data_IF_225565861607
#
_entry.id   IF_225565861607
#
_cell.length_a   1.000
_cell.length_b   1.000
_cell.length_c   1.000
_cell.angle_alpha   90.00
_cell.angle_beta   90.00
_cell.angle_gamma   90.00
#
_symmetry.space_group_name_H-M   'P 1'
#
loop_
_entity.id
_entity.type
_entity.pdbx_description
1 polymer ?
#
# COMPACT_ATOMS: atom_id res chain seq x y z
N UNK A 1 16.61 -9.74 -6.23
CA UNK A 1 15.79 -10.46 -5.52
C UNK A 1 15.14 -10.95 -7.55
N UNK A 2 14.68 -12.24 -6.57
CA UNK A 2 13.77 -13.28 -7.55
C UNK A 2 12.73 -12.48 -8.14
N UNK A 3 11.80 -12.62 -9.18
CA UNK A 3 10.70 -12.12 -9.86
C UNK A 3 9.61 -12.97 -8.76
N UNK A 4 10.13 -14.01 -8.25
CA UNK A 4 9.01 -14.51 -6.88
C UNK A 4 9.26 -13.67 -5.45
N UNK A 5 10.47 -13.46 -5.29
CA UNK A 5 10.67 -12.58 -4.22
C UNK A 5 10.06 -11.26 -4.15
N UNK A 6 9.91 -10.68 -5.32
CA UNK A 6 9.45 -9.36 -5.43
C UNK A 6 7.67 -9.04 -5.16
N UNK A 7 7.04 -10.86 -6.24
CA UNK A 7 5.88 -10.10 -6.24
C UNK A 7 5.20 -10.88 -4.36
N UNK A 8 6.36 -11.65 -3.78
CA UNK A 8 5.64 -11.65 -2.53
C UNK A 8 5.96 -10.71 -1.63
N UNK A 9 7.04 -9.16 -1.73
CA UNK A 9 7.32 -8.32 -1.30
C UNK A 9 6.33 -7.31 -1.57
N UNK A 10 5.44 -7.48 -3.16
CA UNK A 10 4.59 -6.53 -3.84
C UNK A 10 3.39 -6.78 -2.73
N UNK A 11 2.79 -7.80 -2.60
CA UNK A 11 1.64 -8.52 -1.84
C UNK A 11 1.80 -8.50 0.04
N UNK A 12 3.10 -8.21 0.27
CA UNK A 12 3.21 -8.04 1.61
C UNK A 12 2.70 -6.14 1.78
N UNK A 13 3.54 -5.34 1.32
CA UNK A 13 3.28 -4.26 0.89
C UNK A 13 1.45 -4.08 0.68
N UNK A 14 1.12 -4.42 -0.42
CA UNK A 14 -0.21 -4.34 -0.56
C UNK A 14 -1.13 -4.39 1.00
N UNK A 15 -0.75 -5.42 1.00
CA UNK A 15 -1.82 -6.11 2.16
C UNK A 15 -2.22 -5.44 3.51
N UNK A 16 -0.78 -4.60 3.45
CA UNK A 16 -0.55 -3.64 4.71
C UNK A 16 -0.97 -1.98 4.50
N UNK A 17 -0.95 -1.52 3.12
CA UNK A 17 -1.57 -0.60 2.42
C UNK A 17 -2.33 -0.02 2.10
N UNK A 18 -3.63 -0.84 1.56
CA UNK A 18 -4.59 -0.92 1.10
C UNK A 18 -5.74 -0.49 1.46
N UNK A 19 -5.86 -0.54 2.51
CA UNK A 19 -6.76 0.04 3.87
C UNK A 19 -6.25 1.98 3.55
N UNK A 20 -5.38 2.13 3.77
CA UNK A 20 -4.88 3.68 3.77
C UNK A 20 -5.01 3.99 2.53
N UNK A 21 -4.75 3.40 1.44
CA UNK A 21 -5.02 3.74 0.03
C UNK A 21 -6.33 4.46 -0.51
N UNK A 22 -7.29 2.54 -0.01
CA UNK A 22 -8.78 3.05 -0.09
C UNK A 22 -9.07 4.40 0.67
N UNK A 23 -9.11 4.46 1.57
CA UNK A 23 -8.86 5.98 2.42
C UNK A 23 -8.94 7.41 1.98
N UNK A 24 -7.59 7.19 0.96
CA UNK A 24 -7.23 8.33 0.47
C UNK A 24 -7.83 8.64 -0.66
N UNK A 25 -8.28 7.38 -1.85
CA UNK A 25 -8.73 7.27 -3.16
C UNK A 25 -10.32 7.71 -2.69
N UNK A 26 -10.91 7.14 -1.72
CA UNK A 26 -12.22 8.00 -1.09
C UNK A 26 -12.43 9.21 -0.77
N UNK A 27 -11.43 9.93 -0.56
CA UNK A 27 -11.42 10.97 -0.01
C UNK A 27 -11.24 11.93 -1.58
N UNK A 28 -10.61 11.37 -2.60
CA UNK A 28 -10.29 11.83 -4.09
C UNK A 28 -11.23 11.68 -4.61
N UNK A 29 -11.89 10.76 -4.93
CA UNK A 29 -13.46 10.49 -5.78
C UNK A 29 -14.47 10.08 -5.57
N UNK A 30 -14.34 10.14 -4.31
CA UNK A 30 -15.60 9.65 -3.39
C UNK A 30 -15.96 7.89 -2.99
N UNK A 31 -16.76 7.29 -2.39
CA UNK A 31 -16.63 6.32 -2.12
C UNK A 31 -16.84 5.30 -2.89
N UNK A 32 -17.68 5.44 -4.04
CA UNK A 32 -18.75 4.32 -5.20
C UNK A 32 -17.81 4.20 -6.10
N UNK A 33 -16.25 5.31 -6.77
CA UNK A 33 -15.76 5.18 -7.60
C UNK A 33 -14.39 4.43 -7.00
N UNK A 34 -13.75 4.97 -5.54
CA UNK A 34 -12.77 4.42 -5.12
C UNK A 34 -12.33 2.67 -4.90
N UNK A 35 -12.97 2.30 -5.01
CA UNK A 35 -12.85 0.42 -4.64
C UNK A 35 -12.50 -0.29 -6.32
N UNK A 36 -13.22 0.38 -7.43
CA UNK A 36 -12.46 0.24 -8.94
C UNK A 36 -11.12 0.69 -9.29
N UNK A 37 -10.73 2.22 -8.49
CA UNK A 37 -9.86 2.79 -9.11
C UNK A 37 -8.33 2.00 -8.09
N UNK A 38 -8.81 1.56 -7.09
CA UNK A 38 -8.12 0.77 -5.99
C UNK A 38 -7.45 -0.34 -6.79
N UNK A 39 -8.27 -1.45 -7.39
CA UNK A 39 -8.46 -2.24 -8.27
C UNK A 39 -7.74 -1.89 -9.53
N UNK A 40 -7.84 -0.81 -9.69
CA UNK A 40 -6.59 -0.51 -11.42
C UNK A 40 -5.49 -0.08 -10.86
N UNK A 41 -5.43 0.30 -9.95
CA UNK A 41 -4.00 1.07 -8.86
C UNK A 41 -2.99 -0.16 -8.57
N UNK A 42 -3.80 -1.71 -8.30
CA UNK A 42 -2.76 -2.17 -8.01
C UNK A 42 -2.89 -3.33 -9.27
N UNK A 43 -3.37 -3.23 -10.03
CA UNK A 43 -3.14 -4.14 -11.36
C UNK A 43 -2.29 -3.79 -11.97
N UNK A 44 -2.21 -2.16 -11.79
CA UNK A 44 -0.70 -1.33 -13.01
C UNK A 44 0.65 -1.87 -11.66
N UNK A 45 0.26 -1.84 -10.31
CA UNK A 45 1.28 -2.25 -9.54
C UNK A 45 1.99 -3.47 -9.31
N UNK A 46 1.39 -4.49 -9.68
CA UNK A 46 1.82 -6.26 -10.44
C UNK A 46 2.38 -5.69 -11.75
N UNK A 47 2.12 -5.10 -12.43
CA UNK A 47 2.32 -5.14 -14.36
C UNK A 47 3.66 -4.55 -13.91
N UNK A 48 4.10 -3.41 -12.78
CA UNK A 48 5.61 -2.84 -12.68
C UNK A 48 6.01 -3.61 -11.35
N UNK A 49 5.99 -4.69 -11.31
CA UNK A 49 6.81 -5.07 -10.07
C UNK A 49 7.96 -5.40 -9.71
N UNK A 50 8.46 -5.46 -11.55
CA UNK A 50 10.07 -5.41 -11.65
C UNK A 50 10.85 -4.33 -11.02
N UNK A 51 10.51 -2.80 -11.07
CA UNK A 51 10.58 -2.06 -11.05
C UNK A 51 10.70 -1.55 -8.87
N UNK A 52 10.12 -2.89 -8.36
CA UNK A 52 10.24 -2.29 -6.92
C UNK A 52 11.49 -2.23 -6.47
N UNK A 53 11.79 -1.26 -5.62
CA UNK A 53 13.03 -1.29 -4.99
C UNK A 53 13.54 -2.53 -3.90
N UNK A 54 14.72 -3.33 -4.07
CA UNK A 54 15.37 -3.86 -3.25
C UNK A 54 15.18 -3.55 -1.61
N UNK A 55 15.04 -2.50 -1.20
CA UNK A 55 15.33 -1.89 0.11
C UNK A 55 14.05 -0.64 0.41
N UNK A 56 12.95 -0.94 -0.48
CA UNK A 56 11.82 -0.33 0.02
C UNK A 56 11.33 -0.41 1.54
N UNK A 57 11.75 0.28 2.29
CA UNK A 57 10.95 0.54 3.74
C UNK A 57 10.01 0.94 3.49
N UNK A 58 8.70 0.74 4.29
CA UNK A 58 7.67 1.32 4.31
C UNK A 58 7.00 2.11 4.92
N UNK A 59 7.64 3.77 4.74
CA UNK A 59 7.61 4.32 5.82
C UNK A 59 5.84 4.72 6.39
N UNK A 60 5.64 4.41 7.28
CA UNK A 60 3.81 5.24 7.85
C UNK A 60 3.44 3.99 8.33
N UNK A 61 3.63 2.65 7.93
CA UNK A 61 2.62 1.44 7.85
C UNK A 61 2.96 0.39 9.15
N UNK A 62 2.53 1.17 9.94
CA UNK A 62 2.71 0.17 11.54
C UNK A 62 3.90 1.68 12.39
N UNK A 63 3.23 2.86 12.81
CA UNK A 63 3.06 2.83 14.29
C UNK A 63 2.24 4.10 14.74
N UNK A 64 0.89 3.51 15.01
CA UNK A 64 0.06 4.56 15.80
C UNK A 64 0.94 4.23 17.41
N UNK A 65 2.26 4.55 17.73
CA UNK A 65 2.76 5.37 18.73
C UNK A 65 2.16 6.45 19.23
N UNK A 66 0.54 6.24 19.62
CA UNK A 66 0.34 7.44 20.50
C UNK A 66 1.61 7.25 21.52
N UNK A 67 1.99 8.52 21.48
CA UNK A 67 2.48 9.04 23.47
C UNK A 67 1.20 8.83 23.76
N UNK A 68 1.11 7.47 24.62
CA UNK A 68 0.61 7.48 25.66
C UNK A 68 1.47 8.31 26.93
N UNK A 69 1.74 9.31 26.96
CA UNK A 69 1.25 10.29 29.06
C UNK A 69 1.51 11.78 28.26
N UNK A 70 0.83 12.56 28.58
CA UNK A 70 1.45 13.12 30.36
C UNK A 70 -0.04 13.10 31.40
N UNK A 71 1.22 12.82 32.29
CA UNK A 71 0.94 13.12 34.12
C UNK A 71 -0.30 12.79 34.70
#
# INVERSE_FOLDING_TARGET
MSARQKGEKLKSILDQCAGDVLRYLQRRVGPDDAADLLGDTMVVAWRRVNLLPENAEVPGCGSSDLPGEPS
#
